data_IF_809654058541
#
_entry.id   IF_809654058541
#
_cell.length_a   1.000
_cell.length_b   1.000
_cell.length_c   1.000
_cell.angle_alpha   90.00
_cell.angle_beta   90.00
_cell.angle_gamma   90.00
#
_symmetry.space_group_name_H-M   'P 1'
#
loop_
_entity.id
_entity.type
_entity.pdbx_description
1 polymer ?
#
# COMPACT_ATOMS: atom_id res chain seq x y z
N UNK A 1 23.21 -6.06 34.95
CA UNK A 1 21.87 -5.69 35.19
C UNK A 1 21.51 -5.44 34.04
N UNK A 2 20.23 -6.45 33.43
CA UNK A 2 19.68 -6.92 32.54
C UNK A 2 18.75 -5.63 32.14
N UNK A 3 18.75 -4.79 31.43
CA UNK A 3 18.05 -3.75 31.12
C UNK A 3 16.88 -4.29 30.51
N UNK A 4 15.83 -4.81 31.23
CA UNK A 4 14.58 -5.16 30.24
C UNK A 4 13.17 -4.49 29.85
N UNK A 5 14.31 -3.47 29.07
CA UNK A 5 13.40 -2.60 28.29
C UNK A 5 12.83 -3.40 26.83
N UNK A 6 11.75 -3.39 26.53
CA UNK A 6 10.73 -3.65 25.45
C UNK A 6 11.28 -2.88 24.17
N UNK A 7 11.43 -3.34 23.04
CA UNK A 7 11.91 -3.05 22.12
C UNK A 7 10.15 -1.98 21.59
N UNK A 8 10.63 -1.37 20.55
CA UNK A 8 9.38 -0.78 19.95
C UNK A 8 8.57 -1.46 19.51
N UNK A 9 9.29 -2.52 18.45
CA UNK A 9 8.07 -3.55 17.46
C UNK A 9 7.34 -4.09 18.62
N UNK A 10 7.82 -4.78 19.88
CA UNK A 10 7.07 -5.42 21.02
C UNK A 10 5.77 -4.46 21.85
N UNK A 11 6.12 -2.95 21.90
CA UNK A 11 5.28 -2.22 22.18
C UNK A 11 4.31 -1.67 21.20
N UNK A 12 4.29 -1.57 20.00
CA UNK A 12 3.79 -1.61 18.85
C UNK A 12 2.66 -3.00 19.03
N UNK A 13 3.32 -4.06 19.11
CA UNK A 13 1.88 -5.27 19.48
C UNK A 13 1.34 -5.06 20.67
N UNK A 14 1.74 -4.55 21.87
CA UNK A 14 1.36 -3.88 22.67
C UNK A 14 0.13 -3.42 22.36
N UNK A 15 0.34 -2.15 21.75
CA UNK A 15 -0.61 -1.06 21.39
C UNK A 15 -2.00 -2.02 20.41
N UNK A 16 -1.47 -2.74 19.38
CA UNK A 16 -2.55 -3.26 18.61
C UNK A 16 -3.08 -4.56 19.40
N UNK A 17 -2.26 -4.78 20.42
CA UNK A 17 -3.88 -5.82 21.17
C UNK A 17 -4.51 -4.53 22.39
N UNK A 18 -3.95 -3.91 22.44
CA UNK A 18 -4.80 -3.13 23.67
C UNK A 18 -5.61 -1.44 22.94
N UNK A 19 -5.39 -1.67 21.41
CA UNK A 19 -5.92 -0.41 21.17
C UNK A 19 -7.62 0.01 21.44
N UNK A 20 -8.26 -0.62 21.83
CA UNK A 20 -9.51 -0.03 22.24
C UNK A 20 -9.33 0.59 23.87
N UNK A 21 -8.63 0.31 24.23
CA UNK A 21 -8.31 1.13 25.53
C UNK A 21 -7.26 2.31 25.78
N UNK A 22 -6.83 2.29 24.47
CA UNK A 22 -6.21 3.40 24.46
C UNK A 22 -6.34 4.93 23.73
N UNK A 23 -6.57 6.47 24.42
CA UNK A 23 -7.09 7.23 23.76
C UNK A 23 -5.83 8.04 23.45
N UNK A 24 -5.43 8.67 22.45
CA UNK A 24 -3.97 9.76 21.98
C UNK A 24 -4.50 11.28 22.01
N UNK A 25 -3.79 11.75 22.79
CA UNK A 25 -3.36 13.49 22.70
C UNK A 25 -3.39 13.77 20.94
N UNK A 26 -3.87 14.30 20.07
CA UNK A 26 -3.74 14.31 18.81
C UNK A 26 -2.90 15.89 18.64
N UNK A 27 -3.16 16.58 19.49
CA UNK A 27 -2.58 18.05 19.56
C UNK A 27 -0.91 17.58 19.69
N UNK A 28 -0.93 17.20 21.05
CA UNK A 28 0.84 16.20 21.37
C UNK A 28 1.43 15.31 20.48
N UNK A 29 0.55 14.73 19.75
CA UNK A 29 1.10 14.00 18.80
C UNK A 29 1.33 14.47 17.35
N UNK A 30 0.61 16.02 17.00
CA UNK A 30 1.23 16.69 15.58
C UNK A 30 1.90 17.51 16.28
N UNK A 31 2.22 18.05 17.50
CA UNK A 31 3.60 18.43 18.21
C UNK A 31 4.86 18.06 18.04
N UNK A 32 4.66 16.93 18.24
CA UNK A 32 5.90 15.85 18.41
C UNK A 32 6.21 14.94 16.44
N UNK A 33 5.31 15.47 16.10
CA UNK A 33 5.68 14.48 14.57
C UNK A 33 6.23 15.41 13.19
N UNK A 34 7.56 14.89 13.03
CA UNK A 34 7.93 15.51 11.67
C UNK A 34 7.37 15.40 10.58
N UNK A 35 7.23 16.01 9.68
CA UNK A 35 6.52 15.44 8.65
C UNK A 35 7.87 14.78 7.53
N UNK A 36 7.63 13.71 7.45
CA UNK A 36 8.58 12.99 6.35
C UNK A 36 8.20 12.60 5.19
N UNK A 37 7.07 13.45 4.34
CA UNK A 37 6.80 13.69 3.06
C UNK A 37 7.18 14.79 2.42
N UNK A 38 6.76 15.11 1.53
CA UNK A 38 6.18 16.07 0.73
C UNK A 38 4.59 16.62 1.39
N UNK A 39 4.56 18.02 1.53
CA UNK A 39 3.07 18.90 1.67
C UNK A 39 2.44 18.74 0.14
N UNK A 40 1.12 18.50 0.91
CA UNK A 40 0.01 17.91 -0.71
C UNK A 40 -1.02 19.53 -0.27
N UNK A 41 -1.45 20.14 -0.94
CA UNK A 41 -2.49 20.95 -1.32
C UNK A 41 -3.81 20.32 -1.85
N UNK A 42 -4.95 20.69 -1.88
CA UNK A 42 -6.02 19.84 -1.81
C UNK A 42 -6.40 20.79 -3.13
N UNK A 43 -6.55 20.61 -4.23
CA UNK A 43 -6.95 21.26 -5.49
C UNK A 43 -5.79 20.56 -6.41
N UNK A 44 -6.49 21.81 -7.56
CA UNK A 44 -5.06 21.17 -8.84
C UNK A 44 -4.73 22.70 -9.03
N UNK A 45 -3.83 22.53 -10.12
CA UNK A 45 -3.20 23.95 -11.10
C UNK A 45 -3.93 23.97 -11.57
N UNK A 46 -4.40 25.27 -12.39
CA UNK A 46 -4.98 25.78 -13.47
C UNK A 46 -3.58 26.00 -14.96
N UNK A 47 -4.27 26.67 -15.50
CA UNK A 47 -2.87 26.36 -16.88
C UNK A 47 -1.57 27.77 -16.52
N UNK A 48 -2.38 28.67 -15.54
CA UNK A 48 -1.45 29.66 -14.79
C UNK A 48 -0.71 29.11 -13.42
N UNK A 49 -0.75 27.92 -13.37
CA UNK A 49 -0.07 27.33 -11.91
C UNK A 49 -1.02 28.31 -10.42
N UNK A 50 -1.88 28.80 -10.91
CA UNK A 50 -2.82 28.94 -9.74
C UNK A 50 -3.81 27.72 -8.98
N UNK A 51 -3.74 27.64 -7.75
CA UNK A 51 -4.41 26.28 -7.29
C UNK A 51 -5.73 26.47 -6.86
N UNK A 52 -6.66 25.65 -7.58
CA UNK A 52 -8.63 25.62 -7.86
C UNK A 52 -8.11 24.34 -6.54
N UNK A 53 -8.90 25.65 -6.01
CA UNK A 53 -9.34 24.26 -4.72
C UNK A 53 -10.94 23.68 -5.25
N UNK A 54 -11.06 22.46 -4.71
CA UNK A 54 -12.29 21.40 -4.46
C UNK A 54 -13.73 22.13 -4.08
N UNK A 55 -14.65 22.21 -4.78
CA UNK A 55 -16.07 22.84 -4.45
C UNK A 55 -16.86 22.16 -2.69
N UNK A 56 -15.55 21.18 -2.53
CA UNK A 56 -16.38 20.94 -0.78
C UNK A 56 -14.75 20.35 0.06
N UNK A 57 -14.95 20.22 1.06
CA UNK A 57 -14.06 20.35 2.33
C UNK A 57 -14.49 19.13 2.87
N UNK A 58 -13.75 18.78 3.73
CA UNK A 58 -14.08 17.91 5.20
C UNK A 58 -14.18 18.91 6.80
N UNK A 59 -15.11 18.92 7.52
CA UNK A 59 -14.98 19.26 8.45
C UNK A 59 -15.00 17.97 9.52
N UNK A 60 -14.08 18.11 10.76
CA UNK A 60 -13.92 17.62 11.71
C UNK A 60 -15.15 17.13 12.61
N UNK A 61 -16.14 16.04 12.67
CA UNK A 61 -17.81 16.14 13.95
C UNK A 61 -17.02 16.28 14.96
N UNK A 62 -15.65 15.95 15.53
CA UNK A 62 -15.34 15.92 16.88
C UNK A 62 -13.90 16.78 17.39
N UNK A 63 -14.51 17.79 18.32
CA UNK A 63 -13.54 19.42 18.29
C UNK A 63 -12.56 18.53 19.49
N UNK A 64 -12.95 17.22 19.57
CA UNK A 64 -11.84 16.66 20.76
C UNK A 64 -10.57 16.56 20.36
N UNK A 65 -9.90 16.72 21.49
CA UNK A 65 -8.03 16.74 21.85
C UNK A 65 -7.63 15.13 21.86
N UNK A 66 -8.98 14.26 22.26
CA UNK A 66 -8.47 12.69 21.75
C UNK A 66 -9.07 11.51 20.99
N UNK A 67 -8.10 11.09 20.72
CA UNK A 67 -8.92 10.19 19.53
C UNK A 67 -8.66 8.73 20.08
N UNK A 68 -9.24 7.88 19.51
CA UNK A 68 -8.83 6.40 19.17
C UNK A 68 -7.38 5.93 18.93
N UNK A 69 -7.00 4.95 19.66
CA UNK A 69 -5.59 4.79 18.80
C UNK A 69 -5.18 4.45 17.78
N UNK A 70 -4.40 4.58 16.93
CA UNK A 70 -4.80 4.31 15.48
C UNK A 70 -4.37 2.72 15.27
N UNK A 71 -4.01 2.58 14.04
CA UNK A 71 -3.59 1.37 13.41
C UNK A 71 -2.00 1.38 13.03
N UNK A 72 -1.15 0.32 13.50
CA UNK A 72 0.14 0.25 13.28
C UNK A 72 0.36 -0.39 11.66
N UNK A 73 0.96 0.09 10.76
CA UNK A 73 1.37 -0.54 9.79
C UNK A 73 3.28 -0.49 9.34
N UNK A 74 3.46 -1.66 8.96
CA UNK A 74 5.16 -1.54 8.05
C UNK A 74 4.77 -1.28 6.91
N UNK A 75 5.72 -0.32 6.77
CA UNK A 75 6.06 -0.41 5.39
C UNK A 75 6.67 -1.49 4.65
N UNK A 76 6.23 -2.27 3.59
CA UNK A 76 6.75 -3.33 3.14
C UNK A 76 7.94 -2.81 2.18
N UNK A 77 8.69 -1.99 1.88
CA UNK A 77 9.93 -2.45 1.49
C UNK A 77 11.03 -0.96 1.95
N UNK A 78 10.25 -0.60 3.44
CA UNK A 78 11.25 0.30 3.98
C UNK A 78 11.24 0.11 5.80
N UNK A 79 12.40 0.12 6.82
CA UNK A 79 12.07 0.36 8.08
C UNK A 79 11.51 1.36 8.29
N UNK A 80 10.15 1.81 8.02
CA UNK A 80 9.15 3.12 8.16
C UNK A 80 7.75 2.17 9.24
N UNK A 81 6.98 2.71 9.98
CA UNK A 81 6.08 2.44 10.53
C UNK A 81 5.51 3.73 10.55
N UNK A 82 3.95 2.90 10.19
CA UNK A 82 3.45 5.21 10.38
C UNK A 82 1.96 4.46 11.48
N UNK A 83 1.55 4.91 11.82
CA UNK A 83 -0.07 4.41 12.87
C UNK A 83 -0.75 5.70 11.78
N UNK A 84 -2.04 5.17 11.57
CA UNK A 84 -3.41 5.34 10.97
C UNK A 84 -4.26 5.70 12.25
N UNK A 85 -4.41 7.16 12.07
CA UNK A 85 -5.53 8.05 12.91
C UNK A 85 -7.22 8.03 12.33
N UNK A 86 -8.04 6.91 12.68
CA UNK A 86 -9.03 7.62 11.71
C UNK A 86 -10.13 8.70 12.72
N UNK A 87 -10.70 9.48 12.12
CA UNK A 87 -11.28 10.34 12.84
C UNK A 87 -13.12 10.70 11.76
N UNK A 88 -14.21 10.76 12.31
CA UNK A 88 -15.20 11.39 11.33
C UNK A 88 -15.54 12.73 11.35
N UNK A 89 -15.90 13.06 9.81
CA UNK A 89 -15.70 14.35 9.34
C UNK A 89 -16.99 14.19 8.08
N UNK A 90 -17.83 15.28 8.55
CA UNK A 90 -18.93 16.05 7.38
C UNK A 90 -17.73 16.66 5.87
N UNK A 91 -18.84 16.41 5.62
CA UNK A 91 -18.86 17.13 3.78
C UNK A 91 -19.48 18.44 4.21
N UNK A 92 -18.77 19.71 3.57
CA UNK A 92 -19.43 21.08 3.22
C UNK A 92 -18.41 21.62 2.29
N UNK A 93 -19.47 22.18 1.85
CA UNK A 93 -19.64 23.58 0.80
C UNK A 93 -18.65 24.27 1.11
N UNK A 94 -17.63 25.07 0.03
CA UNK A 94 -15.98 25.39 0.51
C UNK A 94 -16.82 27.23 0.58
N UNK A 95 -17.98 27.25 0.00
CA UNK A 95 -18.32 28.78 -0.25
C UNK A 95 -19.32 29.39 0.88
N UNK A 96 -19.96 28.79 1.15
CA UNK A 96 -21.14 28.89 2.64
C UNK A 96 -21.02 28.02 3.61
N UNK A 97 -20.06 26.90 3.50
CA UNK A 97 -20.01 25.86 4.75
C UNK A 97 -21.25 25.32 5.26
N UNK A 98 -22.31 24.90 4.01
CA UNK A 98 -23.44 24.25 4.08
C UNK A 98 -23.15 23.11 3.84
N UNK A 99 -23.65 22.06 5.43
CA UNK A 99 -23.37 20.70 5.18
C UNK A 99 -23.73 19.90 3.69
N UNK A 100 -23.23 19.13 3.72
CA UNK A 100 -23.66 17.95 2.45
C UNK A 100 -24.62 16.92 3.22
N UNK A 101 -25.44 16.30 3.26
CA UNK A 101 -26.34 15.11 4.15
C UNK A 101 -26.24 14.22 3.25
N UNK A 102 -26.47 14.30 2.01
CA UNK A 102 -26.85 13.06 1.22
C UNK A 102 -25.80 13.30 -0.15
N UNK A 103 -25.43 12.11 -0.68
CA UNK A 103 -24.73 12.12 -1.91
C UNK A 103 -25.36 10.96 -2.60
N UNK A 104 -25.77 10.73 -3.64
CA UNK A 104 -26.37 9.30 -4.56
C UNK A 104 -27.18 7.98 -3.83
N UNK A 105 -27.97 8.66 -2.81
CA UNK A 105 -28.75 7.84 -1.80
C UNK A 105 -28.02 7.46 -0.74
N UNK A 106 -27.03 7.90 -0.01
CA UNK A 106 -26.58 7.86 0.62
C UNK A 106 -26.35 8.65 1.82
N UNK A 107 -26.13 8.57 3.00
CA UNK A 107 -25.84 9.93 4.09
C UNK A 107 -24.57 9.99 4.03
N UNK A 108 -23.96 11.06 4.09
CA UNK A 108 -22.40 11.65 4.12
C UNK A 108 -21.91 12.14 5.25
N UNK A 109 -22.74 12.16 6.36
CA UNK A 109 -22.50 12.76 7.48
C UNK A 109 -21.59 12.40 8.59
N UNK A 110 -20.86 11.27 8.30
CA UNK A 110 -20.39 10.63 8.93
C UNK A 110 -19.03 9.59 7.98
N UNK A 111 -18.70 10.66 7.30
CA UNK A 111 -17.37 9.61 6.53
C UNK A 111 -16.17 9.85 7.55
N UNK A 112 -15.30 8.94 7.26
CA UNK A 112 -13.54 8.92 8.02
C UNK A 112 -12.77 9.52 7.31
N UNK A 113 -12.25 10.36 8.19
CA UNK A 113 -10.51 11.11 7.58
C UNK A 113 -9.87 9.92 8.31
N UNK A 114 -8.64 9.90 7.46
CA UNK A 114 -7.83 8.93 8.02
C UNK A 114 -6.64 9.93 7.64
N UNK A 115 -5.93 9.69 9.07
CA UNK A 115 -4.25 10.77 8.94
C UNK A 115 -3.15 9.63 9.64
N UNK A 116 -2.10 9.63 8.42
CA UNK A 116 -1.16 8.96 8.65
C UNK A 116 0.00 9.72 9.34
N UNK A 117 0.41 9.18 10.41
CA UNK A 117 2.14 9.77 11.55
C UNK A 117 2.82 8.54 11.29
N UNK A 118 3.60 9.09 10.59
CA UNK A 118 4.98 8.13 10.48
C UNK A 118 5.77 8.00 12.13
N UNK A 119 5.65 7.05 12.88
CA UNK A 119 6.01 6.88 14.07
C UNK A 119 7.74 6.57 13.95
N UNK A 120 7.87 5.63 13.06
CA UNK A 120 9.39 5.15 12.25
C UNK A 120 9.51 5.32 11.28
N UNK A 121 10.78 6.62 10.92
CA UNK A 121 11.02 6.74 9.41
C UNK A 121 12.80 6.33 9.46
N UNK A 122 13.03 5.46 7.87
CA UNK A 122 14.37 4.54 7.47
C UNK A 122 15.02 4.55 8.81
N UNK A 123 14.12 3.54 9.69
CA UNK A 123 15.03 3.07 10.48
C UNK A 123 15.54 4.15 11.89
N UNK A 124 14.72 5.37 12.09
CA UNK A 124 14.67 6.63 13.25
C UNK A 124 13.44 6.92 13.55
N UNK A 125 13.23 6.84 15.29
CA UNK A 125 12.08 6.83 15.99
C UNK A 125 12.05 8.75 15.11
N UNK A 126 10.69 9.12 14.60
CA UNK A 126 10.71 10.16 14.47
C UNK A 126 9.59 10.70 15.20
N UNK A 127 8.11 9.92 15.89
CA UNK A 127 7.63 10.52 17.40
C UNK A 127 8.52 10.08 18.69
N UNK A 128 8.58 10.83 19.02
CA UNK A 128 9.76 10.68 20.49
C UNK A 128 8.74 9.62 21.55
N UNK A 129 7.23 10.22 22.06
CA UNK A 129 6.54 10.30 22.86
C UNK A 129 4.99 10.18 22.39
N UNK A 130 4.39 9.69 23.32
CA UNK A 130 2.42 9.27 22.94
C UNK A 130 2.34 10.25 24.26
N UNK A 131 1.29 10.89 24.61
CA UNK A 131 0.48 11.31 25.23
C UNK A 131 -0.56 10.64 25.00
N UNK A 132 -1.22 9.69 26.21
CA UNK A 132 -2.46 8.99 25.71
C UNK A 132 -3.44 8.73 27.43
N UNK A 133 -4.49 8.56 27.32
CA UNK A 133 -5.55 8.14 28.28
C UNK A 133 -5.24 7.00 28.12
N UNK A 134 -5.55 5.90 29.50
CA UNK A 134 -5.34 4.26 29.30
C UNK A 134 -6.60 4.00 30.25
N UNK A 135 -7.57 3.14 29.87
CA UNK A 135 -8.90 2.76 30.36
C UNK A 135 -8.58 1.66 31.31
N UNK A 136 -7.87 0.67 30.76
CA UNK A 136 -7.02 -0.84 31.85
C UNK A 136 -6.01 -0.81 32.30
N UNK A 137 -6.53 -1.12 33.73
CA UNK A 137 -5.52 -1.34 34.95
C UNK A 137 -4.30 -2.92 34.18
N UNK A 138 -4.80 -3.20 33.69
CA UNK A 138 -3.95 -4.81 33.10
C UNK A 138 -2.76 -3.87 32.28
N UNK A 139 -3.47 -2.95 31.08
CA UNK A 139 -2.34 -2.32 30.12
C UNK A 139 -1.43 -1.47 31.02
N UNK A 140 -1.92 -0.65 31.96
CA UNK A 140 -1.26 0.12 32.83
C UNK A 140 -0.11 -0.78 33.39
N UNK A 141 -0.56 -1.20 34.15
CA UNK A 141 0.98 -2.34 34.97
C UNK A 141 1.48 -2.79 34.17
N UNK A 142 0.98 -3.28 32.68
CA UNK A 142 2.18 -3.83 31.64
C UNK A 142 2.88 -2.98 31.26
N UNK A 143 2.57 -1.93 30.82
CA UNK A 143 3.79 -0.72 30.28
C UNK A 143 4.43 -0.20 31.60
N UNK A 144 4.03 -0.51 32.97
CA UNK A 144 4.90 0.51 33.82
C UNK A 144 5.87 -0.99 33.84
N UNK A 145 5.81 -2.32 33.80
CA UNK A 145 6.36 -3.65 33.87
C UNK A 145 7.37 -3.36 32.88
N UNK A 146 7.02 -3.18 31.49
CA UNK A 146 8.08 -3.08 30.72
C UNK A 146 8.72 -1.49 30.34
N UNK A 147 8.58 -0.64 31.64
CA UNK A 147 9.90 0.70 31.82
C UNK A 147 9.12 2.13 30.73
N UNK A 148 8.30 1.73 29.88
CA UNK A 148 7.76 2.61 29.12
C UNK A 148 7.11 3.47 29.68
N UNK A 149 6.40 3.76 31.09
CA UNK A 149 5.31 4.41 31.51
C UNK A 149 5.91 4.57 32.80
N UNK A 150 5.91 5.93 33.18
CA UNK A 150 6.29 6.38 34.13
C UNK A 150 5.16 7.09 34.82
N UNK A 151 4.72 6.02 35.95
CA UNK A 151 3.50 6.47 36.46
C UNK A 151 3.65 5.52 37.96
N UNK A 152 3.12 5.96 38.91
CA UNK A 152 2.96 5.32 40.41
C UNK A 152 1.75 4.51 40.65
N UNK A 153 0.84 5.12 40.15
CA UNK A 153 -0.43 4.76 40.49
C UNK A 153 -1.56 4.92 39.37
N UNK A 154 -2.00 3.81 39.16
CA UNK A 154 -3.60 3.63 38.02
C UNK A 154 -4.72 4.74 38.47
N UNK A 155 -5.44 5.41 36.96
CA UNK A 155 -6.30 6.31 37.21
C UNK A 155 -6.66 6.54 35.61
N UNK A 156 -8.02 6.74 35.30
CA UNK A 156 -8.59 6.21 34.07
C UNK A 156 -8.79 7.80 33.25
N UNK A 157 -8.54 8.84 34.90
CA UNK A 157 -8.95 10.44 34.36
C UNK A 157 -7.67 11.26 33.85
N UNK A 158 -6.55 10.77 34.29
CA UNK A 158 -5.07 10.94 34.14
C UNK A 158 -4.45 11.04 33.05
N UNK A 159 -3.63 11.85 32.29
CA UNK A 159 -2.76 11.67 31.33
C UNK A 159 -1.64 11.23 31.25
N UNK A 160 -1.25 9.88 30.86
CA UNK A 160 0.33 9.77 30.56
C UNK A 160 1.13 9.84 29.28
N UNK A 161 2.34 9.81 29.81
CA UNK A 161 3.13 9.85 28.65
C UNK A 161 4.12 8.25 28.50
N UNK A 162 3.83 7.93 26.88
CA UNK A 162 4.62 7.12 26.95
C UNK A 162 5.59 6.86 26.30
N UNK A 163 6.99 6.99 26.67
CA UNK A 163 8.26 7.18 25.92
C UNK A 163 8.23 6.26 25.10
N UNK A 164 8.39 6.82 23.83
CA UNK A 164 9.33 5.89 22.67
C UNK A 164 10.38 6.27 22.51
N UNK A 165 11.50 7.17 22.78
CA UNK A 165 12.85 7.51 22.48
C UNK A 165 13.69 6.52 23.19
N UNK A 166 15.11 6.76 22.53
CA UNK A 166 16.19 5.96 23.28
C UNK A 166 15.73 3.92 23.53
N UNK A 167 14.44 3.21 22.48
CA UNK A 167 13.76 1.98 22.76
C UNK A 167 15.01 1.71 21.24
N UNK A 168 15.21 0.24 21.63
CA UNK A 168 15.54 -0.55 20.65
C UNK A 168 14.58 -0.50 19.70
N UNK A 169 14.53 -0.43 18.33
CA UNK A 169 13.58 -0.60 17.29
C UNK A 169 13.16 -2.00 17.33
N UNK A 170 13.91 -3.07 17.37
CA UNK A 170 14.02 -4.38 17.10
C UNK A 170 14.46 -5.41 18.20
N UNK A 171 13.83 -6.33 18.64
CA UNK A 171 14.33 -7.30 19.42
C UNK A 171 16.13 -7.20 19.03
N UNK A 172 16.46 -8.13 20.06
CA UNK A 172 17.86 -8.43 20.18
C UNK A 172 18.22 -9.65 19.24
N UNK A 173 16.98 -10.75 19.84
CA UNK A 173 17.15 -12.33 19.26
C UNK A 173 15.94 -12.23 18.86
N UNK A 174 15.77 -11.86 17.57
CA UNK A 174 14.54 -11.75 16.49
C UNK A 174 14.33 -12.98 15.56
N UNK A 175 14.07 -13.74 15.36
CA UNK A 175 13.58 -15.09 14.53
C UNK A 175 12.70 -14.79 13.41
N UNK A 176 13.24 -14.54 12.03
CA UNK A 176 12.46 -14.37 11.09
C UNK A 176 12.21 -15.93 10.32
N UNK A 177 11.60 -15.70 9.21
CA UNK A 177 11.05 -16.89 9.09
C UNK A 177 11.45 -16.75 7.23
N UNK A 178 11.75 -18.06 6.57
CA UNK A 178 12.48 -18.19 5.34
C UNK A 178 11.17 -16.87 4.68
N UNK A 179 12.11 -16.34 3.93
CA UNK A 179 11.20 -15.71 2.25
C UNK A 179 11.40 -16.73 0.96
N UNK A 180 11.78 -18.09 0.86
CA UNK A 180 11.79 -18.58 -0.15
C UNK A 180 10.29 -18.94 -0.49
N UNK A 181 9.96 -18.74 -2.25
CA UNK A 181 8.92 -18.99 -2.93
C UNK A 181 8.18 -18.28 -2.62
N UNK A 182 8.23 -17.06 -1.62
CA UNK A 182 7.38 -15.90 -1.24
C UNK A 182 6.72 -15.10 -2.77
N UNK A 183 7.87 -14.67 -3.34
CA UNK A 183 8.01 -13.66 -4.33
C UNK A 183 7.69 -14.50 -5.46
N UNK A 184 7.66 -15.42 -5.77
CA UNK A 184 6.64 -15.78 -7.08
C UNK A 184 5.66 -16.05 -6.83
N UNK A 185 4.94 -16.42 -5.76
CA UNK A 185 3.74 -16.62 -4.98
C UNK A 185 3.02 -14.89 -4.88
N UNK A 186 4.01 -14.05 -4.58
CA UNK A 186 3.41 -12.62 -4.58
C UNK A 186 2.92 -12.35 -6.16
N UNK A 187 4.07 -12.65 -7.18
CA UNK A 187 4.01 -12.43 -8.41
C UNK A 187 3.04 -12.87 -9.09
N UNK A 188 2.75 -13.65 -8.93
CA UNK A 188 1.77 -14.75 -9.49
C UNK A 188 0.48 -13.70 -9.06
N UNK A 189 0.16 -13.68 -7.89
CA UNK A 189 -1.23 -12.99 -7.11
C UNK A 189 -1.16 -11.48 -7.28
N UNK A 190 -0.08 -10.98 -7.84
CA UNK A 190 -0.18 -9.10 -8.53
C UNK A 190 -0.50 -9.24 -9.86
N UNK A 191 -0.21 -10.48 -11.05
CA UNK A 191 -0.72 -10.40 -11.97
C UNK A 191 -2.28 -10.79 -12.01
N UNK A 192 -2.58 -11.58 -11.51
CA UNK A 192 -4.05 -12.16 -11.36
C UNK A 192 -4.63 -11.03 -11.13
N UNK A 193 -4.29 -10.23 -9.77
CA UNK A 193 -5.18 -9.13 -8.71
C UNK A 193 -4.78 -7.74 -10.06
N UNK A 194 -4.01 -7.76 -10.68
CA UNK A 194 -4.04 -7.06 -11.79
C UNK A 194 -4.99 -6.50 -13.05
N UNK A 195 -5.24 -8.23 -13.44
CA UNK A 195 -5.71 -8.08 -14.09
C UNK A 195 -7.32 -8.05 -13.99
N UNK A 196 -7.89 -8.15 -12.53
CA UNK A 196 -9.05 -8.27 -12.06
C UNK A 196 -9.73 -7.07 -11.65
N UNK A 197 -8.67 -5.63 -10.87
CA UNK A 197 -8.42 -4.74 -10.90
C UNK A 197 -8.47 -4.01 -11.89
N UNK A 198 -7.92 -4.78 -13.38
CA UNK A 198 -8.60 -3.97 -14.69
C UNK A 198 -9.73 -3.75 -15.11
N UNK A 199 -10.44 -4.76 -14.76
CA UNK A 199 -11.88 -4.99 -14.97
C UNK A 199 -12.69 -4.34 -13.90
N UNK A 200 -12.77 -4.28 -12.62
CA UNK A 200 -13.38 -3.73 -11.63
C UNK A 200 -13.31 -2.06 -11.79
N UNK A 201 -12.71 -1.78 -12.86
CA UNK A 201 -12.45 -0.34 -13.12
C UNK A 201 -13.50 0.48 -13.38
N UNK A 202 -13.76 1.37 -12.49
CA UNK A 202 -15.37 1.96 -12.92
C UNK A 202 -16.55 0.75 -12.24
N UNK A 203 -16.62 0.43 -12.14
CA UNK A 203 -17.34 -0.84 -11.96
C UNK A 203 -17.50 -1.17 -10.50
N UNK A 204 -19.07 -1.40 -9.80
CA UNK A 204 -19.15 -1.65 -8.72
C UNK A 204 -20.25 -2.78 -8.29
N UNK A 205 -20.32 -3.59 -7.60
CA UNK A 205 -20.97 -4.64 -7.68
C UNK A 205 -21.97 -4.05 -6.09
N UNK A 206 -21.87 -2.70 -5.33
CA UNK A 206 -22.65 -2.39 -4.81
C UNK A 206 -23.91 -0.96 -5.46
N UNK A 207 -23.15 0.00 -6.24
CA UNK A 207 -23.63 1.02 -6.95
C UNK A 207 -23.63 1.09 -8.08
N UNK A 208 -24.83 1.48 -8.54
CA UNK A 208 -24.66 1.98 -10.29
C UNK A 208 -24.19 2.82 -11.02
N UNK A 209 -24.08 3.06 -12.46
CA UNK A 209 -23.20 3.94 -12.67
C UNK A 209 -24.04 5.31 -12.15
N UNK A 210 -24.79 5.88 -12.47
CA UNK A 210 -25.06 6.90 -12.33
C UNK A 210 -24.93 7.67 -10.48
N UNK A 211 -25.03 6.83 -9.73
CA UNK A 211 -24.46 6.66 -8.23
C UNK A 211 -23.23 6.86 -8.19
N UNK A 212 -22.28 6.02 -9.27
CA UNK A 212 -20.84 5.98 -9.03
C UNK A 212 -20.57 7.54 -9.71
N UNK A 213 -21.37 8.15 -10.45
CA UNK A 213 -20.70 9.53 -11.17
C UNK A 213 -20.90 10.56 -10.24
N UNK A 214 -22.27 10.11 -9.80
CA UNK A 214 -22.28 11.30 -8.41
C UNK A 214 -21.33 11.47 -7.24
N UNK A 215 -21.03 10.39 -6.91
CA UNK A 215 -20.03 10.03 -5.68
C UNK A 215 -18.73 10.53 -6.41
N UNK A 216 -18.56 10.28 -7.42
CA UNK A 216 -17.21 10.80 -7.97
C UNK A 216 -17.36 12.67 -8.19
N UNK A 217 -18.36 12.73 -8.66
CA UNK A 217 -18.48 14.44 -8.43
C UNK A 217 -18.65 15.09 -7.23
N UNK A 218 -19.11 14.52 -6.61
CA UNK A 218 -18.84 14.88 -5.14
C UNK A 218 -17.35 14.72 -4.03
N UNK A 219 -16.18 14.19 -5.10
CA UNK A 219 -14.82 13.72 -4.32
C UNK A 219 -15.39 12.47 -3.32
N UNK A 220 -16.10 11.33 -3.35
CA UNK A 220 -16.44 10.12 -2.95
C UNK A 220 -15.64 8.95 -4.10
N UNK A 221 -14.80 7.97 -3.44
CA UNK A 221 -14.84 6.87 -4.24
C UNK A 221 -15.79 5.91 -3.95
N UNK A 222 -15.97 4.53 -4.82
CA UNK A 222 -16.70 3.79 -4.87
C UNK A 222 -16.94 2.47 -3.33
N UNK A 223 -15.96 3.00 -2.21
CA UNK A 223 -15.40 2.78 -1.10
C UNK A 223 -16.23 4.09 0.11
N UNK A 224 -16.82 5.16 -0.19
CA UNK A 224 -17.26 6.11 0.29
C UNK A 224 -16.04 6.71 1.05
N UNK A 225 -14.58 6.86 0.39
CA UNK A 225 -13.24 7.08 1.09
C UNK A 225 -13.60 8.65 0.02
N UNK A 226 -12.87 9.90 0.90
CA UNK A 226 -12.72 10.97 0.26
C UNK A 226 -11.42 10.71 -0.21
N UNK A 227 -11.55 11.62 -1.48
CA UNK A 227 -10.40 11.56 -2.44
C UNK A 227 -10.58 13.04 -3.10
N UNK A 228 -10.20 14.02 -2.07
CA UNK A 228 -10.03 15.28 -2.79
C UNK A 228 -8.80 15.32 -3.74
N UNK A 229 -8.90 15.78 -4.92
CA UNK A 229 -7.92 15.89 -5.75
C UNK A 229 -6.80 17.19 -5.00
N UNK A 230 -5.21 16.58 -5.67
CA UNK A 230 -4.45 17.35 -4.48
C UNK A 230 -2.93 17.54 -5.56
N UNK A 231 -2.85 18.41 -5.02
CA UNK A 231 -0.90 18.89 -5.73
C UNK A 231 0.41 19.77 -4.64
N UNK A 232 1.04 19.52 -5.13
CA UNK A 232 2.50 20.00 -4.45
C UNK A 232 2.19 21.72 -3.99
N UNK A 233 2.67 22.27 -3.33
CA UNK A 233 3.07 23.36 -2.90
C UNK A 233 3.87 24.50 -3.78
N UNK A 234 4.73 23.47 -4.27
CA UNK A 234 5.98 24.38 -5.22
C UNK A 234 5.12 23.88 -6.55
N UNK A 235 5.77 24.99 -7.59
CA UNK A 235 5.69 24.54 -9.26
C UNK A 235 6.72 23.64 -9.76
N UNK A 236 7.96 24.17 -8.88
CA UNK A 236 9.36 23.93 -9.37
C UNK A 236 10.40 23.21 -8.04
N UNK A 237 10.52 22.58 -8.21
CA UNK A 237 11.08 21.58 -7.24
C UNK A 237 12.70 21.83 -6.80
N UNK A 238 13.10 22.16 -8.02
CA UNK A 238 14.43 23.09 -7.75
C UNK A 238 14.84 24.09 -7.12
N UNK A 239 13.76 25.07 -7.20
CA UNK A 239 13.25 26.01 -6.69
C UNK A 239 13.13 25.76 -5.14
N UNK A 240 12.48 25.38 -4.97
CA UNK A 240 12.07 24.66 -3.17
C UNK A 240 12.79 24.42 -2.57
N UNK A 241 13.57 23.64 -3.59
CA UNK A 241 15.11 22.91 -2.76
C UNK A 241 16.23 24.04 -2.34
N UNK A 242 16.56 24.64 -3.70
CA UNK A 242 17.24 26.04 -3.20
C UNK A 242 16.64 27.32 -2.07
N UNK A 243 15.15 26.93 -2.03
CA UNK A 243 14.77 28.48 -0.63
C UNK A 243 14.58 27.29 0.32
N UNK A 244 14.47 26.12 0.18
CA UNK A 244 15.25 25.41 1.67
C UNK A 244 13.62 25.04 2.02
N UNK A 245 12.73 25.56 1.26
CA UNK A 245 11.16 24.86 1.73
C UNK A 245 10.96 23.21 1.76
N UNK A 246 11.71 23.11 0.93
CA UNK A 246 11.97 21.05 0.76
C UNK A 246 13.36 20.75 1.37
N UNK A 247 13.56 19.83 1.66
CA UNK A 247 14.75 19.47 1.93
C UNK A 247 14.59 17.62 1.62
N UNK A 248 15.99 17.12 1.32
CA UNK A 248 16.45 15.67 0.61
C UNK A 248 16.91 14.87 2.03
N UNK A 249 16.62 13.36 1.91
CA UNK A 249 16.72 12.43 2.54
C UNK A 249 17.53 11.35 1.66
N UNK A 250 18.27 10.51 2.29
CA UNK A 250 18.57 9.09 2.07
C UNK A 250 18.08 8.30 2.40
N UNK A 251 16.81 7.34 1.83
CA UNK A 251 16.27 6.18 2.31
C UNK A 251 16.25 4.84 1.90
N UNK A 252 16.47 4.09 1.96
CA UNK A 252 17.26 2.79 1.58
C UNK A 252 15.78 2.00 1.38
N UNK A 253 16.14 1.46 0.59
CA UNK A 253 14.52 0.36 -0.09
C UNK A 253 15.03 -0.98 -0.09
N UNK A 254 14.37 -1.72 0.68
CA UNK A 254 14.95 -3.29 1.11
C UNK A 254 13.75 -3.77 0.02
N UNK A 255 13.74 -4.41 -1.22
CA UNK A 255 12.79 -5.24 -1.82
C UNK A 255 13.39 -6.55 -1.53
N UNK A 256 12.76 -7.37 -1.92
CA UNK A 256 12.73 -9.17 -1.86
C UNK A 256 11.70 -9.84 -3.32
N UNK A 257 12.82 -10.43 -4.19
CA UNK A 257 12.56 -10.53 -5.37
C UNK A 257 13.25 -12.31 -5.50
N UNK A 258 13.85 -12.90 -6.59
CA UNK A 258 14.09 -13.77 -7.11
C UNK A 258 15.33 -13.87 -8.21
N UNK A 259 15.89 -14.97 -8.77
CA UNK A 259 16.94 -15.24 -9.34
C UNK A 259 16.69 -14.52 -11.29
N UNK A 260 15.48 -14.10 -11.19
CA UNK A 260 14.88 -14.19 -12.31
C UNK A 260 14.16 -12.79 -12.50
N UNK A 261 13.64 -11.95 -11.08
CA UNK A 261 12.87 -10.77 -10.92
C UNK A 261 13.59 -10.70 -9.84
N UNK A 262 13.78 -8.92 -9.50
CA UNK A 262 14.41 -8.45 -8.93
C UNK A 262 13.24 -8.23 -7.81
N UNK A 263 12.25 -7.62 -8.15
CA UNK A 263 11.12 -6.73 -7.38
C UNK A 263 10.15 -7.02 -8.42
N UNK A 264 8.74 -6.65 -7.48
CA UNK A 264 7.21 -6.73 -7.69
C UNK A 264 7.40 -5.70 -8.94
N UNK A 265 8.03 -4.83 -9.13
CA UNK A 265 7.99 -3.45 -9.54
C UNK A 265 8.09 -3.79 -11.09
N UNK A 266 9.24 -4.50 -11.32
CA UNK A 266 9.44 -5.10 -12.44
C UNK A 266 7.83 -5.69 -13.58
N UNK A 267 7.10 -6.46 -12.50
CA UNK A 267 5.93 -6.71 -13.19
C UNK A 267 4.96 -5.12 -14.27
N UNK A 268 4.66 -5.30 -15.58
CA UNK A 268 4.11 -4.00 -16.00
C UNK A 268 2.71 -4.36 -15.93
N UNK A 269 1.62 -3.50 -16.09
CA UNK A 269 0.24 -3.52 -15.54
C UNK A 269 -0.46 -3.99 -16.43
N UNK A 270 -1.27 -4.93 -16.12
CA UNK A 270 -2.41 -6.18 -17.17
C UNK A 270 -2.40 -5.25 -18.45
N UNK A 271 -3.20 -3.71 -18.41
CA UNK A 271 -3.10 -3.43 -20.06
C UNK A 271 -1.94 -3.38 -20.83
N UNK A 272 -0.77 -3.04 -20.11
CA UNK A 272 0.39 -2.72 -20.76
C UNK A 272 1.05 -4.09 -21.02
N UNK A 273 1.04 -5.30 -20.74
CA UNK A 273 0.90 -6.86 -21.13
C UNK A 273 0.39 -7.03 -21.78
N UNK A 274 -1.33 -6.69 -21.54
CA UNK A 274 -2.14 -6.97 -22.82
C UNK A 274 -2.13 -6.66 -24.00
N UNK A 275 -1.74 -5.23 -24.27
CA UNK A 275 -1.08 -4.72 -25.71
C UNK A 275 0.22 -5.01 -26.14
N UNK A 276 1.30 -5.42 -25.44
CA UNK A 276 2.80 -6.23 -25.64
C UNK A 276 2.09 -7.53 -26.41
N UNK A 277 1.73 -8.50 -26.03
CA UNK A 277 1.42 -9.75 -26.08
C UNK A 277 0.05 -10.25 -27.01
N UNK A 278 -1.08 -9.59 -27.03
CA UNK A 278 -2.04 -10.15 -28.03
C UNK A 278 -2.65 -9.13 -28.53
N UNK A 279 -3.80 -9.53 -29.57
CA UNK A 279 -4.05 -8.91 -30.30
C UNK A 279 -5.62 -9.07 -30.01
N UNK A 280 -6.55 -8.36 -29.65
CA UNK A 280 -7.90 -7.94 -29.19
C UNK A 280 -8.62 -7.82 -30.57
N UNK A 281 -9.81 -8.33 -30.84
CA UNK A 281 -10.34 -7.63 -32.28
C UNK A 281 -12.29 -8.40 -32.29
N UNK A 282 -12.82 -7.82 -32.75
CA UNK A 282 -13.98 -8.22 -33.09
C UNK A 282 -14.23 -9.38 -34.15
N UNK A 283 -15.02 -10.25 -33.24
CA UNK A 283 -15.40 -11.28 -33.89
C UNK A 283 -16.30 -11.42 -35.22
N UNK A 284 -16.63 -10.48 -35.23
CA UNK A 284 -17.90 -9.83 -36.93
C UNK A 284 -16.96 -8.98 -37.68
N UNK A 285 -16.33 -8.29 -36.62
CA UNK A 285 -15.87 -7.11 -38.25
C UNK A 285 -14.49 -7.76 -38.57
N UNK A 286 -13.70 -8.39 -37.56
CA UNK A 286 -12.16 -8.60 -37.63
C UNK A 286 -11.28 -7.33 -37.06
N UNK A 287 -12.30 -6.25 -36.91
CA UNK A 287 -11.25 -4.87 -37.11
C UNK A 287 -10.28 -5.09 -35.11
N UNK A 288 -8.82 -4.74 -35.45
CA UNK A 288 -8.38 -5.02 -34.26
C UNK A 288 -7.89 -3.63 -34.03
N UNK A 289 -8.42 -4.17 -32.20
CA UNK A 289 -8.55 -2.51 -31.80
C UNK A 289 -7.10 -2.26 -31.54
N UNK A 290 -6.54 -1.02 -31.29
CA UNK A 290 -4.89 -0.59 -31.40
C UNK A 290 -4.60 -0.09 -29.71
N UNK A 291 -5.52 0.16 -28.86
CA UNK A 291 -5.09 0.42 -27.22
C UNK A 291 -5.96 -1.01 -26.64
N UNK A 292 -6.49 -2.18 -26.64
CA UNK A 292 -6.89 -2.59 -26.08
C UNK A 292 -6.89 -2.85 -24.65
N UNK A 293 -8.13 -2.89 -24.01
CA UNK A 293 -8.36 -2.91 -22.23
C UNK A 293 -8.86 -4.28 -21.85
N UNK A 294 -8.25 -4.75 -20.68
CA UNK A 294 -8.92 -5.59 -19.82
C UNK A 294 -10.70 -6.03 -20.07
N UNK A 295 -10.96 -5.09 -19.39
CA UNK A 295 -12.59 -4.21 -19.83
C UNK A 295 -13.36 -5.37 -20.76
N UNK A 296 -12.57 -5.21 -21.48
CA UNK A 296 -13.33 -5.29 -23.50
C UNK A 296 -13.59 -7.22 -22.80
N UNK A 297 -12.88 -8.43 -21.92
CA UNK A 297 -12.80 -9.18 -22.09
C UNK A 297 -14.44 -10.21 -22.00
N UNK A 298 -14.86 -9.15 -21.49
CA UNK A 298 -16.47 -10.15 -21.41
C UNK A 298 -17.55 -9.49 -22.01
N UNK A 299 -17.07 -8.96 -23.11
CA UNK A 299 -17.99 -8.37 -24.11
C UNK A 299 -17.91 -9.22 -25.06
N UNK A 300 -19.25 -9.98 -25.68
CA UNK A 300 -19.86 -11.14 -26.57
C UNK A 300 -18.77 -11.18 -27.66
N UNK A 301 -18.44 -10.26 -28.53
CA UNK A 301 -18.27 -9.57 -29.88
C UNK A 301 -16.33 -9.84 -29.83
N UNK A 302 -16.27 -10.07 -28.23
CA UNK A 302 -14.66 -9.51 -28.61
C UNK A 302 -13.44 -11.08 -28.66
N UNK A 303 -12.79 -10.96 -29.54
CA UNK A 303 -11.82 -12.46 -29.41
C UNK A 303 -10.50 -11.71 -29.41
N UNK A 304 -9.63 -12.80 -29.08
CA UNK A 304 -8.06 -12.38 -28.19
C UNK A 304 -7.40 -13.30 -28.65
N UNK A 305 -6.53 -13.22 -29.55
CA UNK A 305 -5.14 -14.22 -30.08
C UNK A 305 -3.74 -13.44 -29.45
N UNK A 306 -2.76 -14.75 -29.66
CA UNK A 306 -1.61 -14.04 -29.38
C UNK A 306 -1.09 -13.37 -30.92
N UNK A 307 -0.14 -12.08 -30.18
CA UNK A 307 0.49 -11.43 -31.10
C UNK A 307 1.62 -12.00 -32.03
N UNK A 308 1.49 -12.02 -33.28
CA UNK A 308 2.96 -11.98 -33.91
C UNK A 308 3.68 -11.03 -33.52
N UNK A 309 5.46 -11.52 -32.92
CA UNK A 309 5.90 -10.76 -32.28
C UNK A 309 7.50 -10.41 -32.98
N UNK A 310 7.58 -9.58 -33.49
CA UNK A 310 8.90 -9.18 -34.13
C UNK A 310 10.04 -9.42 -33.44
N UNK A 311 11.11 -10.28 -34.45
CA UNK A 311 12.55 -10.58 -33.73
C UNK A 311 13.02 -9.73 -33.10
N UNK A 312 12.70 -8.48 -32.98
CA UNK A 312 13.22 -7.47 -32.40
C UNK A 312 12.72 -7.77 -30.56
N UNK A 313 11.36 -8.00 -30.50
CA UNK A 313 10.78 -7.84 -29.36
C UNK A 313 11.65 -9.60 -28.45
N UNK A 314 12.68 -9.02 -27.93
CA UNK A 314 12.74 -10.03 -26.76
C UNK A 314 11.94 -10.72 -25.58
N UNK A 315 11.88 -11.59 -25.33
CA UNK A 315 10.59 -12.61 -24.27
C UNK A 315 11.93 -12.49 -22.91
N UNK A 316 11.14 -11.70 -21.87
CA UNK A 316 11.70 -11.75 -20.72
C UNK A 316 11.28 -12.73 -19.73
N UNK A 317 12.33 -12.90 -18.68
CA UNK A 317 11.68 -13.70 -17.50
C UNK A 317 9.91 -13.24 -16.75
N UNK A 318 9.87 -12.15 -16.84
CA UNK A 318 8.73 -11.22 -16.75
C UNK A 318 7.75 -11.76 -17.52
N UNK A 319 7.78 -11.70 -18.74
CA UNK A 319 6.94 -12.24 -19.29
C UNK A 319 6.46 -13.73 -19.80
N UNK A 320 7.59 -14.55 -19.12
CA UNK A 320 7.63 -15.56 -19.22
C UNK A 320 6.97 -16.22 -17.72
N UNK A 321 6.97 -15.12 -16.27
CA UNK A 321 5.72 -15.26 -15.93
C UNK A 321 4.44 -15.12 -15.91
N UNK A 322 4.27 -14.28 -16.74
CA UNK A 322 3.05 -13.21 -16.86
C UNK A 322 1.80 -14.01 -17.89
N UNK A 323 2.21 -14.66 -19.15
CA UNK A 323 1.93 -15.18 -19.80
C UNK A 323 0.82 -16.36 -19.51
N UNK A 324 1.60 -17.45 -19.03
CA UNK A 324 0.29 -18.23 -18.62
C UNK A 324 -0.34 -17.89 -17.35
N UNK A 325 -0.76 -17.05 -16.63
CA UNK A 325 -2.16 -16.47 -16.56
C UNK A 325 -2.67 -15.77 -16.93
N UNK A 326 -2.27 -15.12 -17.94
CA UNK A 326 -2.44 -14.58 -19.14
C UNK A 326 -3.73 -15.16 -19.99
N UNK A 327 -3.17 -16.49 -19.89
CA UNK A 327 -3.52 -17.59 -21.19
C UNK A 327 -4.59 -18.49 -20.28
N UNK A 328 -4.40 -18.48 -19.29
CA UNK A 328 -5.61 -19.49 -18.64
C UNK A 328 -6.31 -18.56 -18.66
N UNK A 329 -6.25 -17.30 -18.31
CA UNK A 329 -7.81 -15.94 -17.77
C UNK A 329 -8.27 -15.69 -18.93
N UNK A 330 -7.67 -16.04 -20.42
CA UNK A 330 -7.83 -15.21 -21.54
C UNK A 330 -8.62 -16.67 -22.18
N UNK A 331 -8.34 -18.00 -21.63
CA UNK A 331 -8.60 -19.48 -22.56
C UNK A 331 -8.12 -19.37 -23.56
N UNK A 332 -6.81 -19.31 -23.96
CA UNK A 332 -5.90 -19.29 -25.26
C UNK A 332 -4.97 -20.27 -24.55
N UNK A 333 -4.45 -20.59 -23.25
CA UNK A 333 -4.28 -21.93 -22.73
C UNK A 333 -5.08 -22.55 -21.60
N UNK A 334 -4.96 -23.92 -21.56
CA UNK A 334 -5.68 -24.42 -20.16
C UNK A 334 -4.61 -25.36 -19.68
N UNK A 335 -4.40 -24.56 -18.55
CA UNK A 335 -3.13 -25.15 -17.54
C UNK A 335 -3.75 -24.89 -16.05
N UNK A 336 -4.62 -24.17 -16.01
CA UNK A 336 -5.42 -24.33 -14.41
C UNK A 336 -4.83 -23.40 -13.63
N UNK A 337 -3.48 -22.47 -13.81
CA UNK A 337 -2.98 -21.26 -12.87
C UNK A 337 -4.25 -20.54 -12.16
N UNK A 338 -4.86 -20.21 -12.97
CA UNK A 338 -5.74 -19.20 -12.21
C UNK A 338 -6.76 -19.79 -11.41
N UNK A 339 -7.17 -20.26 -11.49
CA UNK A 339 -8.02 -21.79 -10.58
C UNK A 339 -7.12 -21.69 -9.28
N UNK A 340 -6.18 -22.24 -9.42
CA UNK A 340 -5.35 -22.47 -8.24
C UNK A 340 -5.18 -21.82 -7.24
N UNK A 341 -4.63 -20.41 -8.56
CA UNK A 341 -4.72 -19.05 -7.44
C UNK A 341 -5.74 -18.47 -6.64
N UNK A 342 -6.67 -18.48 -7.33
CA UNK A 342 -8.11 -18.31 -6.73
C UNK A 342 -8.84 -19.07 -5.54
N UNK A 343 -9.03 -20.72 -5.56
CA UNK A 343 -8.98 -21.34 -5.32
C UNK A 343 -7.76 -21.26 -3.42
N UNK A 344 -6.81 -21.24 -3.54
CA UNK A 344 -5.81 -20.88 -2.41
C UNK A 344 -6.08 -20.40 -1.96
N UNK A 345 -6.52 -18.68 -1.97
CA UNK A 345 -7.27 -17.84 -1.52
C UNK A 345 -8.71 -17.78 -1.30
N UNK A 346 -9.61 -18.95 -1.47
CA UNK A 346 -10.99 -18.90 -0.97
C UNK A 346 -12.06 -18.58 -1.71
N UNK A 347 -11.11 -18.44 -3.29
CA UNK A 347 -11.92 -17.22 -4.12
C UNK A 347 -12.96 -17.94 -5.16
N UNK A 348 -13.67 -18.82 -4.81
CA UNK A 348 -14.35 -20.46 -5.85
C UNK A 348 -15.16 -19.89 -6.29
N UNK A 349 -15.90 -18.33 -6.09
CA UNK A 349 -17.09 -18.02 -7.05
C UNK A 349 -16.54 -17.56 -8.19
N UNK A 350 -15.27 -16.75 -8.34
CA UNK A 350 -14.87 -16.21 -9.61
C UNK A 350 -14.04 -17.50 -10.65
N UNK A 351 -13.62 -18.67 -9.65
CA UNK A 351 -13.39 -20.01 -10.32
C UNK A 351 -14.60 -20.46 -11.25
N UNK A 352 -16.21 -20.62 -10.41
CA UNK A 352 -17.17 -20.76 -11.16
C UNK A 352 -17.39 -20.12 -12.32
N UNK A 353 -17.75 -18.74 -12.08
CA UNK A 353 -17.99 -17.98 -12.88
C UNK A 353 -17.37 -18.24 -14.58
N UNK A 354 -15.66 -18.20 -14.20
CA UNK A 354 -15.03 -18.42 -15.43
C UNK A 354 -15.27 -19.87 -15.85
N UNK A 355 -15.45 -20.99 -15.23
CA UNK A 355 -15.59 -21.97 -15.73
C UNK A 355 -17.32 -21.86 -16.52
N UNK A 356 -18.26 -21.09 -16.23
CA UNK A 356 -19.37 -21.28 -16.97
C UNK A 356 -19.37 -20.68 -18.19
N UNK A 357 -18.69 -19.58 -18.01
CA UNK A 357 -17.95 -18.32 -19.41
C UNK A 357 -17.74 -19.05 -20.58
N UNK A 358 -16.25 -20.04 -19.88
CA UNK A 358 -15.74 -21.10 -20.50
C UNK A 358 -16.17 -22.24 -21.54
N UNK A 359 -17.43 -22.39 -20.74
CA UNK A 359 -18.24 -23.56 -20.98
C UNK A 359 -19.91 -23.11 -21.89
N UNK A 360 -19.60 -21.91 -22.30
CA UNK A 360 -20.44 -20.99 -23.40
C UNK A 360 -21.55 -20.45 -22.63
N UNK A 361 -21.90 -20.62 -21.51
CA UNK A 361 -22.90 -20.16 -20.62
C UNK A 361 -22.07 -18.20 -20.38
N UNK A 362 -23.57 -17.53 -20.64
CA UNK A 362 -23.62 -16.31 -20.37
C UNK A 362 -23.54 -15.28 -18.92
N UNK A 363 -22.93 -15.38 -18.01
CA UNK A 363 -23.15 -15.29 -16.41
C UNK A 363 -23.68 -14.29 -16.59
N UNK A 364 -24.48 -13.10 -16.02
CA UNK A 364 -24.78 -12.05 -15.75
C UNK A 364 -23.60 -11.14 -15.66
N UNK A 365 -23.79 -9.94 -15.86
CA UNK A 365 -22.53 -8.70 -15.70
C UNK A 365 -22.62 -8.70 -13.88
N UNK A 366 -23.76 -8.42 -13.17
CA UNK A 366 -23.79 -8.51 -11.43
C UNK A 366 -23.16 -9.88 -10.99
N UNK A 367 -22.96 -11.18 -11.47
CA UNK A 367 -22.50 -12.27 -11.02
C UNK A 367 -20.80 -11.90 -10.94
N UNK A 368 -20.92 -11.09 -12.58
CA UNK A 368 -19.37 -11.13 -12.81
C UNK A 368 -18.45 -10.18 -11.76
N UNK A 369 -19.18 -9.43 -12.07
CA UNK A 369 -18.33 -8.01 -10.78
C UNK A 369 -18.19 -8.36 -9.73
N UNK A 370 -19.37 -9.35 -8.87
CA UNK A 370 -19.61 -9.65 -7.34
C UNK A 370 -18.29 -10.49 -7.37
N UNK A 371 -18.39 -11.15 -8.03
CA UNK A 371 -17.13 -12.34 -7.96
C UNK A 371 -15.60 -12.17 -8.18
N UNK A 372 -15.72 -10.99 -9.40
CA UNK A 372 -14.80 -10.31 -9.65
C UNK A 372 -14.01 -8.99 -7.86
N UNK A 373 -15.02 -8.52 -7.59
CA UNK A 373 -14.87 -7.69 -6.16
C UNK A 373 -14.42 -8.30 -4.99
N UNK A 374 -15.21 -9.64 -4.81
CA UNK A 374 -14.75 -11.11 -3.79
C UNK A 374 -13.44 -11.41 -4.12
N UNK A 375 -12.94 -11.35 -5.19
CA UNK A 375 -11.47 -12.28 -5.65
C UNK A 375 -10.72 -11.13 -5.71
N UNK A 376 -10.72 -10.35 -5.58
CA UNK A 376 -10.11 -9.01 -5.75
C UNK A 376 -9.61 -8.76 -4.07
N UNK A 377 -10.74 -8.65 -3.19
CA UNK A 377 -10.44 -8.54 -1.52
C UNK A 377 -10.16 -9.69 -0.93
N UNK A 378 -10.41 -11.20 -1.39
CA UNK A 378 -9.20 -12.20 -0.56
C UNK A 378 -7.80 -12.06 -1.45
N UNK A 379 -7.28 -11.45 -2.69
CA UNK A 379 -5.97 -11.60 -3.31
C UNK A 379 -5.48 -10.58 -2.38
N UNK A 380 -6.19 -9.59 -2.14
CA UNK A 380 -5.15 -8.58 -1.48
C UNK A 380 -4.98 -8.61 0.15
N UNK A 381 -6.42 -9.35 0.83
CA UNK A 381 -5.68 -9.83 2.30
C UNK A 381 -4.94 -10.90 2.39
N UNK A 382 -4.89 -11.88 1.33
CA UNK A 382 -4.03 -12.67 1.28
C UNK A 382 -2.46 -12.24 1.05
N UNK A 383 -2.39 -11.32 -0.05
CA UNK A 383 -1.00 -10.50 -0.15
C UNK A 383 -0.14 -9.59 0.89
N UNK A 384 -1.42 -8.96 1.84
CA UNK A 384 -1.63 -8.23 3.23
C UNK A 384 -1.05 -9.24 4.31
N UNK A 385 -1.62 -10.55 4.63
CA UNK A 385 -0.70 -11.81 5.55
C UNK A 385 0.50 -12.01 5.28
N UNK A 386 1.02 -12.28 4.35
CA UNK A 386 2.49 -12.82 3.60
C UNK A 386 3.14 -11.10 4.13
N UNK A 387 3.00 -10.45 3.88
CA UNK A 387 3.78 -9.08 3.86
C UNK A 387 3.68 -8.67 5.46
N UNK A 388 2.60 -8.97 6.74
CA UNK A 388 2.56 -8.49 7.33
C UNK A 388 3.38 -9.19 8.85
N UNK A 389 3.41 -10.79 8.22
CA UNK A 389 3.95 -12.01 9.01
C UNK A 389 5.24 -12.29 8.64
N UNK A 390 5.78 -12.02 7.43
CA UNK A 390 6.56 -12.64 7.00
C UNK A 390 7.81 -11.51 6.00
N UNK A 391 7.27 -11.05 5.53
CA UNK A 391 8.03 -9.52 4.64
C UNK A 391 8.58 -8.39 5.31
N UNK A 392 7.16 -7.67 5.72
CA UNK A 392 7.57 -6.61 6.79
C UNK A 392 8.24 -6.12 7.65
N UNK A 393 8.41 -7.01 8.79
CA UNK A 393 9.40 -7.05 9.64
C UNK A 393 10.84 -7.62 9.70
N UNK A 394 11.22 -8.47 8.51
CA UNK A 394 12.36 -8.69 8.17
C UNK A 394 12.72 -7.48 6.97
N UNK A 395 11.84 -6.71 6.62
CA UNK A 395 12.44 -5.10 6.03
C UNK A 395 12.48 -4.22 6.95
N UNK A 396 11.71 -4.22 8.16
CA UNK A 396 12.10 -3.48 8.76
C UNK A 396 13.24 -3.71 9.90
N UNK A 397 13.41 -4.87 9.91
CA UNK A 397 14.96 -5.39 10.72
C UNK A 397 16.05 -5.17 10.33
N UNK A 398 15.90 -5.46 9.20
CA UNK A 398 17.35 -5.32 8.19
C UNK A 398 17.69 -3.73 7.89
N UNK A 399 16.64 -2.56 7.62
CA UNK A 399 16.31 -1.21 7.90
C UNK A 399 16.72 -0.85 9.09
N UNK A 400 16.24 -1.21 10.02
CA UNK A 400 16.63 -0.84 11.01
C UNK A 400 18.08 -0.98 11.97
N UNK A 401 18.46 -2.01 11.13
CA UNK A 401 20.17 -3.08 11.96
C UNK A 401 20.97 -2.48 10.65
N UNK A 402 20.81 -2.23 9.47
CA UNK A 402 21.39 -2.65 8.54
C UNK A 402 22.57 -3.87 8.26
N UNK A 403 21.95 -4.70 8.66
CA UNK A 403 22.46 -6.53 8.62
C UNK A 403 20.84 -7.07 8.39
N UNK A 404 21.62 -8.62 7.52
CA UNK A 404 20.48 -9.33 8.02
C UNK A 404 21.03 -9.75 9.15
N UNK A 405 19.08 -10.69 9.11
CA UNK A 405 19.50 -11.29 10.35
C UNK A 405 20.37 -12.84 10.20
N UNK A 406 21.06 -13.03 11.39
CA UNK A 406 21.89 -14.29 11.60
C UNK A 406 22.17 -15.55 10.76
N UNK A 407 20.27 -15.60 10.99
CA UNK A 407 19.99 -17.17 10.41
C UNK A 407 19.98 -17.09 8.38
N UNK A 408 20.32 -15.34 8.34
CA UNK A 408 19.92 -15.41 6.91
C UNK A 408 21.59 -14.76 6.39
N UNK A 409 22.33 -14.81 6.63
CA UNK A 409 24.27 -14.36 6.65
C UNK A 409 24.53 -14.92 5.73
N UNK A 410 24.45 -14.13 4.26
CA UNK A 410 25.21 -14.83 3.16
C UNK A 410 25.91 -13.57 2.71
N UNK A 411 26.78 -13.88 1.94
CA UNK A 411 28.20 -12.99 1.35
C UNK A 411 27.05 -11.80 0.20
N UNK A 412 27.75 -10.18 0.80
CA UNK A 412 27.31 -9.18 -0.35
C UNK A 412 27.58 -9.18 -1.66
N UNK A 413 26.81 -8.97 -2.18
CA UNK A 413 27.32 -8.80 -3.52
C UNK A 413 26.83 -7.44 -4.41
N UNK A 414 27.49 -7.13 -5.32
CA UNK A 414 27.24 -5.88 -6.02
C UNK A 414 26.62 -6.29 -7.17
N UNK A 415 25.56 -5.61 -8.02
CA UNK A 415 24.64 -5.51 -8.83
C UNK A 415 25.77 -6.20 -10.29
N UNK A 416 26.86 -6.03 -10.57
CA UNK A 416 27.55 -6.45 -11.51
C UNK A 416 28.06 -7.89 -11.20
N UNK A 417 28.30 -8.72 -10.30
CA UNK A 417 28.15 -9.73 -9.45
C UNK A 417 27.17 -10.13 -9.57
N UNK A 418 25.98 -10.23 -9.48
CA UNK A 418 24.83 -10.36 -9.62
C UNK A 418 24.36 -10.83 -10.69
N UNK A 419 24.40 -9.57 -11.34
CA UNK A 419 23.99 -9.60 -13.11
C UNK A 419 24.82 -10.89 -14.21
N UNK A 420 26.01 -11.12 -13.10
CA UNK A 420 26.99 -12.21 -14.16
C UNK A 420 26.34 -13.37 -13.75
N UNK A 421 26.18 -13.92 -12.49
CA UNK A 421 25.68 -15.37 -12.12
C UNK A 421 24.09 -15.21 -12.31
N UNK A 422 23.23 -14.21 -12.33
CA UNK A 422 21.75 -14.17 -12.96
C UNK A 422 21.87 -12.96 -14.36
N UNK A 423 21.78 -13.39 -15.59
CA UNK A 423 22.10 -12.51 -16.85
C UNK A 423 20.40 -11.90 -16.88
N UNK A 424 19.50 -12.54 -16.44
CA UNK A 424 17.87 -12.07 -16.74
C UNK A 424 17.58 -11.13 -15.99
N UNK A 425 18.59 -10.07 -14.84
CA UNK A 425 17.66 -9.37 -14.04
C UNK A 425 18.10 -8.29 -14.42
N UNK A 426 16.96 -7.32 -14.22
CA UNK A 426 16.95 -5.77 -15.07
C UNK A 426 17.11 -4.92 -13.43
N UNK A 427 18.15 -4.38 -13.72
CA UNK A 427 18.54 -3.07 -12.45
C UNK A 427 18.27 -1.84 -12.97
N UNK A 428 17.77 -0.83 -12.16
CA UNK A 428 17.21 0.76 -12.09
C UNK A 428 18.56 1.32 -12.05
N UNK A 429 18.61 2.51 -11.80
CA UNK A 429 19.91 3.38 -12.03
C UNK A 429 20.08 3.28 -10.43
N UNK A 430 19.28 2.91 -9.69
CA UNK A 430 19.34 3.42 -8.16
C UNK A 430 19.77 2.14 -7.74
N UNK A 431 18.99 0.95 -8.18
CA UNK A 431 19.35 -0.79 -7.61
C UNK A 431 20.79 -1.60 -8.44
N UNK A 432 21.36 -0.76 -9.64
CA UNK A 432 22.67 -0.23 -10.14
C UNK A 432 23.80 -0.19 -8.86
N UNK A 433 23.56 0.88 -7.49
CA UNK A 433 24.53 1.23 -6.91
C UNK A 433 24.15 0.59 -5.25
N UNK A 434 23.10 -0.68 -5.93
CA UNK A 434 22.47 -1.43 -4.46
C UNK A 434 23.69 -2.67 -4.14
N UNK A 435 23.10 -3.23 -3.10
CA UNK A 435 24.21 -4.04 -2.36
C UNK A 435 23.04 -5.43 -1.94
N UNK A 436 23.36 -6.52 -2.89
CA UNK A 436 22.37 -7.72 -2.64
C UNK A 436 22.66 -9.03 -2.36
N UNK A 437 21.72 -9.75 -1.25
CA UNK A 437 22.05 -10.70 -0.79
C UNK A 437 21.23 -11.67 -1.32
N UNK A 438 21.71 -13.62 -1.47
CA UNK A 438 21.43 -14.49 -1.65
C UNK A 438 20.54 -15.09 -0.44
N UNK A 439 19.67 -15.36 -0.30
CA UNK A 439 19.05 -16.35 1.12
C UNK A 439 17.97 -17.67 -0.08
N UNK A 440 18.69 -18.47 -0.08
CA UNK A 440 17.84 -19.46 -0.70
C UNK A 440 17.58 -19.32 -2.25
N UNK A 441 16.34 -19.15 -2.37
CA UNK A 441 15.40 -18.57 -3.91
C UNK A 441 15.53 -17.52 -4.24
N UNK A 442 15.38 -17.06 -2.96
CA UNK A 442 15.31 -15.53 -3.35
C UNK A 442 16.42 -14.27 -3.30
N UNK A 443 16.57 -13.15 -3.52
CA UNK A 443 17.56 -12.32 -3.37
C UNK A 443 16.69 -11.12 -3.14
N UNK A 444 16.94 -10.93 -1.95
CA UNK A 444 16.67 -9.52 -1.12
C UNK A 444 17.72 -8.58 -1.72
N UNK A 445 17.51 -6.98 -1.74
CA UNK A 445 18.23 -5.74 -2.97
C UNK A 445 17.87 -4.67 -1.73
N UNK A 446 18.73 -4.17 -0.74
CA UNK A 446 19.06 -2.98 -0.73
C UNK A 446 19.92 -2.02 -0.99
N UNK A 447 19.24 -0.94 -1.53
CA UNK A 447 19.49 0.02 -1.70
C UNK A 447 19.03 1.70 -2.02
N UNK A 448 19.70 2.84 -2.05
CA UNK A 448 19.82 3.93 -1.37
C UNK A 448 18.52 5.08 -2.61
N UNK A 449 17.80 5.81 -2.25
CA UNK A 449 16.90 6.71 -2.82
C UNK A 449 16.58 8.11 -1.96
N UNK A 450 16.87 8.75 -3.39
CA UNK A 450 16.74 10.20 -2.72
C UNK A 450 15.26 10.82 -2.44
N UNK A 451 14.74 11.10 -1.07
CA UNK A 451 13.32 11.33 -0.93
C UNK A 451 13.60 12.65 -0.22
N UNK A 452 12.19 13.56 -0.90
CA UNK A 452 11.99 15.06 -0.55
C UNK A 452 10.90 14.88 0.44
N UNK A 453 11.41 16.25 1.24
CA UNK A 453 10.12 16.40 2.22
C UNK A 453 9.84 17.86 2.70
N UNK A 454 9.04 18.09 3.42
CA UNK A 454 8.20 19.86 3.59
C UNK A 454 9.05 19.82 4.86
N UNK A 455 10.01 20.98 5.35
CA UNK A 455 10.69 21.34 6.32
C UNK A 455 9.61 22.19 7.58
N UNK A 456 8.41 22.39 7.33
CA UNK A 456 7.75 22.78 7.53
C UNK A 456 7.97 22.43 9.45
N UNK A 457 8.02 23.25 11.01
CA UNK A 457 8.20 23.22 11.57
C UNK A 457 7.08 22.65 12.74
N UNK A 458 6.22 22.75 12.13
CA UNK A 458 4.89 22.04 12.73
C UNK A 458 3.95 22.02 11.84
N UNK A 459 2.83 20.67 12.34
CA UNK A 459 1.62 20.75 11.77
C UNK A 459 0.32 21.56 12.33
N UNK A 460 0.78 22.54 11.96
CA UNK A 460 -0.15 24.22 12.05
C UNK A 460 -1.69 23.37 12.20
N UNK A 461 -2.34 23.05 13.21
CA UNK A 461 -3.97 22.68 12.84
C UNK A 461 -4.76 23.61 11.95
N UNK A 462 -4.77 23.42 10.80
CA UNK A 462 -6.07 23.60 9.89
C UNK A 462 -7.39 23.65 10.60
N UNK A 463 -7.26 24.46 10.99
CA UNK A 463 -9.45 25.30 11.41
C UNK A 463 -10.43 24.32 10.13
#
# INVERSE_FOLDING_TARGET
MTNNQISLLELIKIFAEYRNYIIINIKHLQENYRRTTIKRLQGVRDENGELIQPWLRTEYLDKVQYVGMGEFKFNRNKATINMLVKRQVKLVKLEDKTPVIEVAGLLVNDLNAFNNYTIVSDGKINVNSLQVKISSKKLFELLKQKGVLDADKFDFRSEYTIQLDNLPLVPIDGSYCSIDGLFAQLAEIKVLSSIISAHLKGQSDVFVQPQLDELQHHYLSKNIYTNFPTTTEYTNLKEALAKGTIDSRISYKIDVGNQDILNLSKLPSANKFLDKMYRVYDKETGEIFTKPRFEMTFTENIAFRHKLLSSRIKITKVDELMKPIFDDFLRLEKNGIVANILTKVGADSLVKVLRDKHSGKSPNQDEIITALTEANTKLEQYVESIYQDKISPLVFYIGATGKLPDNMSTPAMTAEKLAVKYPNLQFSKDEQQGTFFEVGGSIISVYAQTEYYSKILAVGVEN
#
